data_IF_164688221666
#
_entry.id   IF_164688221666
#
_cell.length_a   1.000
_cell.length_b   1.000
_cell.length_c   1.000
_cell.angle_alpha   90.00
_cell.angle_beta   90.00
_cell.angle_gamma   90.00
#
_symmetry.space_group_name_H-M   'P 1'
#
loop_
_entity.id
_entity.type
_entity.pdbx_description
1 polymer ?
#
# COMPACT_ATOMS: atom_id res chain seq x y z
N UNK A 1 -8.07 -35.27 15.70
CA UNK A 1 -7.28 -36.13 14.70
C UNK A 1 -8.57 -36.22 13.74
N UNK A 2 -8.06 -35.08 12.69
CA UNK A 2 -9.10 -34.87 11.62
C UNK A 2 -9.34 -36.64 11.23
N UNK A 3 -10.50 -36.41 10.30
CA UNK A 3 -11.05 -37.62 10.12
C UNK A 3 -10.95 -37.99 8.49
N UNK A 4 -10.45 -39.22 8.52
CA UNK A 4 -10.20 -39.07 6.42
C UNK A 4 -11.17 -38.66 5.85
N UNK A 5 -12.41 -38.21 6.17
CA UNK A 5 -13.40 -37.45 4.99
C UNK A 5 -12.66 -35.98 5.65
N UNK A 6 -12.75 -35.43 6.21
CA UNK A 6 -12.57 -33.76 6.74
C UNK A 6 -11.06 -33.74 6.32
N UNK A 7 -9.91 -34.52 6.27
CA UNK A 7 -8.78 -34.53 5.28
C UNK A 7 -8.99 -34.57 3.98
N UNK A 8 -10.11 -35.09 3.31
CA UNK A 8 -10.14 -35.21 2.14
C UNK A 8 -11.01 -33.60 1.55
N UNK A 9 -11.66 -33.69 2.15
CA UNK A 9 -12.71 -32.04 2.38
C UNK A 9 -11.67 -30.92 1.89
N UNK A 10 -10.67 -31.03 2.92
CA UNK A 10 -9.54 -29.98 3.35
C UNK A 10 -8.87 -29.93 1.84
N UNK A 11 -8.23 -30.76 1.45
CA UNK A 11 -7.85 -31.56 -0.07
C UNK A 11 -8.13 -30.40 -1.18
N UNK A 12 -9.78 -30.67 -1.31
CA UNK A 12 -10.70 -30.05 -2.01
C UNK A 12 -10.77 -28.66 -2.39
N UNK A 13 -10.68 -28.39 -0.76
CA UNK A 13 -10.41 -26.60 -0.42
C UNK A 13 -9.41 -26.00 -1.01
N UNK A 14 -8.05 -26.58 -0.40
CA UNK A 14 -7.20 -26.28 -0.51
C UNK A 14 -6.67 -26.12 -2.47
N UNK A 15 -7.60 -26.67 -3.34
CA UNK A 15 -7.17 -26.80 -4.39
C UNK A 15 -8.17 -25.66 -4.81
N UNK A 16 -9.13 -25.82 -4.48
CA UNK A 16 -9.81 -24.70 -5.13
C UNK A 16 -9.06 -23.32 -5.22
N UNK A 17 -8.53 -22.79 -3.84
CA UNK A 17 -7.71 -21.71 -3.17
C UNK A 17 -7.00 -21.95 -4.07
N UNK A 18 -5.81 -22.72 -4.47
CA UNK A 18 -4.91 -22.53 -4.96
C UNK A 18 -5.11 -22.50 -7.09
N UNK A 19 -6.58 -22.92 -7.13
CA UNK A 19 -6.67 -22.65 -8.64
C UNK A 19 -7.22 -21.06 -8.98
N UNK A 20 -7.80 -20.60 -7.99
CA UNK A 20 -8.69 -19.50 -7.65
C UNK A 20 -6.92 -18.20 -7.42
N UNK A 21 -6.45 -18.33 -6.60
CA UNK A 21 -5.15 -17.35 -6.47
C UNK A 21 -4.23 -17.33 -8.06
N UNK A 22 -3.92 -18.90 -8.41
CA UNK A 22 -3.37 -18.43 -10.04
C UNK A 22 -4.04 -18.16 -10.80
N UNK A 23 -5.63 -17.68 -10.90
CA UNK A 23 -6.33 -17.35 -12.29
C UNK A 23 -6.08 -15.69 -11.75
N UNK A 24 -6.02 -15.49 -10.54
CA UNK A 24 -6.20 -13.56 -10.09
C UNK A 24 -4.70 -13.32 -10.45
N UNK A 25 -3.63 -14.28 -10.63
CA UNK A 25 -2.26 -13.83 -10.80
C UNK A 25 -1.84 -13.85 -12.23
N UNK A 26 -2.90 -14.22 -13.08
CA UNK A 26 -3.20 -14.70 -14.80
C UNK A 26 -2.16 -15.53 -15.27
N UNK A 27 -1.87 -16.53 -14.68
CA UNK A 27 -0.98 -17.46 -14.65
C UNK A 27 -1.49 -18.70 -15.25
N UNK A 28 -1.01 -19.09 -16.42
CA UNK A 28 -1.70 -20.29 -16.86
C UNK A 28 -0.98 -21.67 -16.13
N UNK A 29 -1.46 -22.83 -16.15
CA UNK A 29 -0.79 -23.57 -15.57
C UNK A 29 0.40 -24.19 -16.18
N UNK A 30 0.86 -23.76 -17.46
CA UNK A 30 2.53 -23.76 -17.87
C UNK A 30 3.42 -23.15 -17.35
N UNK A 31 2.19 -21.76 -17.45
CA UNK A 31 3.33 -20.54 -16.49
C UNK A 31 3.98 -21.31 -15.09
N UNK A 32 3.31 -21.97 -14.35
CA UNK A 32 3.40 -22.17 -12.98
C UNK A 32 3.88 -23.24 -13.11
N UNK A 33 4.07 -24.47 -13.86
CA UNK A 33 4.74 -25.37 -14.00
C UNK A 33 6.39 -25.43 -14.50
N UNK A 34 6.05 -23.87 -15.37
CA UNK A 34 7.46 -24.12 -15.96
C UNK A 34 8.69 -22.90 -15.08
N UNK A 35 7.78 -22.16 -13.92
CA UNK A 35 8.40 -21.55 -12.80
C UNK A 35 9.12 -22.00 -12.02
N UNK A 36 8.18 -23.11 -11.76
CA UNK A 36 8.87 -24.12 -10.36
C UNK A 36 8.96 -25.25 -10.92
N UNK A 37 9.70 -26.08 -11.99
CA UNK A 37 10.13 -26.73 -12.50
C UNK A 37 9.48 -28.23 -12.60
N UNK A 38 7.68 -28.22 -12.73
CA UNK A 38 6.91 -29.37 -12.67
C UNK A 38 5.97 -29.02 -13.95
N UNK A 39 5.10 -30.32 -14.50
CA UNK A 39 4.77 -30.61 -15.61
C UNK A 39 3.12 -29.64 -15.32
N UNK A 40 2.54 -28.65 -16.43
CA UNK A 40 1.16 -28.69 -16.03
C UNK A 40 0.00 -29.41 -15.43
N UNK A 41 0.64 -30.89 -15.67
CA UNK A 41 -0.51 -32.20 -15.10
C UNK A 41 -0.60 -32.24 -13.22
N UNK A 42 0.82 -31.68 -13.35
CA UNK A 42 0.98 -31.65 -11.11
C UNK A 42 -0.19 -30.53 -10.78
N UNK A 43 0.20 -29.41 -11.19
CA UNK A 43 -0.40 -28.31 -11.15
C UNK A 43 -2.04 -28.58 -11.12
N UNK A 44 -2.63 -29.07 -12.02
CA UNK A 44 -3.80 -29.22 -12.25
C UNK A 44 -4.19 -30.55 -11.13
N UNK A 45 -3.51 -31.17 -10.73
CA UNK A 45 -3.95 -32.36 -9.95
C UNK A 45 -3.84 -31.59 -8.13
N UNK A 46 -2.94 -31.18 -8.44
CA UNK A 46 -3.13 -30.20 -6.94
C UNK A 46 -4.30 -29.59 -6.48
N UNK A 47 -4.64 -28.77 -7.68
CA UNK A 47 -6.01 -27.97 -7.90
C UNK A 47 -7.62 -28.57 -7.97
N UNK A 48 -7.11 -29.90 -8.41
CA UNK A 48 -8.27 -30.90 -8.64
C UNK A 48 -8.18 -31.51 -7.48
N UNK A 49 -7.33 -31.37 -5.87
CA UNK A 49 -7.26 -32.12 -4.55
C UNK A 49 -7.06 -33.88 -5.06
N UNK A 50 -6.08 -33.93 -6.34
CA UNK A 50 -6.02 -35.26 -6.75
C UNK A 50 -4.94 -35.78 -5.61
N UNK A 51 -3.60 -34.74 -5.69
CA UNK A 51 -2.32 -34.72 -5.11
C UNK A 51 -2.21 -33.85 -3.93
N UNK A 52 -1.28 -34.15 -2.80
CA UNK A 52 -1.34 -33.74 -1.74
C UNK A 52 -0.45 -32.53 -2.04
N UNK A 53 -0.06 -31.90 -1.64
CA UNK A 53 0.64 -30.55 -1.58
C UNK A 53 1.59 -30.40 -0.29
N UNK A 54 3.13 -30.48 -0.38
CA UNK A 54 3.66 -30.22 0.72
C UNK A 54 3.75 -28.61 1.65
N UNK A 55 4.64 -28.28 2.56
CA UNK A 55 4.29 -27.08 2.65
C UNK A 55 5.25 -26.03 2.25
N UNK A 56 6.54 -26.26 1.42
CA UNK A 56 7.00 -25.83 0.82
C UNK A 56 6.76 -25.60 -0.53
N UNK A 57 6.10 -26.58 -1.01
CA UNK A 57 5.47 -26.18 -2.33
C UNK A 57 4.44 -25.21 -1.86
N UNK A 58 3.71 -25.02 -0.99
CA UNK A 58 2.99 -24.04 -0.60
C UNK A 58 3.48 -22.72 -1.21
N UNK A 59 4.43 -23.03 -0.20
CA UNK A 59 5.29 -21.29 0.05
C UNK A 59 5.70 -20.70 -1.28
N UNK A 60 5.86 -21.37 -1.94
CA UNK A 60 6.68 -21.30 -3.54
C UNK A 60 5.18 -21.01 -4.12
N UNK A 61 4.37 -21.67 -4.02
CA UNK A 61 3.02 -21.44 -4.88
C UNK A 61 2.33 -19.67 -4.19
N UNK A 62 2.52 -19.97 -3.23
CA UNK A 62 2.00 -18.31 -2.34
C UNK A 62 2.55 -17.13 -2.95
N UNK A 63 4.53 -17.21 -2.78
CA UNK A 63 4.66 -16.46 -3.20
C UNK A 63 4.83 -16.07 -4.97
N UNK A 64 4.68 -16.88 -5.74
CA UNK A 64 4.34 -16.66 -7.38
C UNK A 64 3.08 -16.72 -7.18
N UNK A 65 2.15 -16.62 -6.62
CA UNK A 65 0.82 -16.07 -7.01
C UNK A 65 0.19 -14.51 -6.12
N UNK A 66 1.36 -14.23 -5.11
CA UNK A 66 1.62 -12.79 -4.78
C UNK A 66 0.61 -12.71 -3.42
N UNK A 67 -0.15 -13.88 -2.79
CA UNK A 67 -0.44 -14.37 -1.76
C UNK A 67 -0.04 -14.33 -0.30
N UNK A 68 -0.29 -14.21 0.81
CA UNK A 68 0.12 -14.22 1.73
C UNK A 68 -0.21 -16.14 2.22
N UNK A 69 0.38 -16.71 2.73
CA UNK A 69 0.31 -17.65 3.19
C UNK A 69 -0.89 -18.04 3.87
N UNK A 70 -1.40 -17.60 4.28
CA UNK A 70 -2.43 -17.35 5.60
C UNK A 70 -3.97 -17.80 4.77
N UNK A 71 -3.81 -17.24 2.89
CA UNK A 71 -4.65 -17.26 2.34
C UNK A 71 -5.63 -18.80 2.28
N UNK A 72 -4.11 -19.52 2.55
CA UNK A 72 -4.95 -21.14 2.30
C UNK A 72 -5.49 -21.34 3.23
N UNK A 73 -5.40 -21.23 4.74
CA UNK A 73 -6.06 -21.14 5.74
C UNK A 73 -7.80 -20.92 5.80
N UNK A 74 -8.39 -20.10 5.07
CA UNK A 74 -9.70 -19.85 5.15
C UNK A 74 -10.68 -20.92 4.66
N UNK A 75 -11.40 -20.73 5.67
CA UNK A 75 -12.61 -21.45 5.85
C UNK A 75 -13.58 -21.17 4.73
N UNK A 76 -13.55 -19.58 4.27
CA UNK A 76 -14.69 -19.43 3.67
C UNK A 76 -13.28 -19.27 1.88
N UNK A 77 -13.83 -20.07 1.26
CA UNK A 77 -13.65 -19.02 -0.51
C UNK A 77 -14.33 -17.83 -0.40
N UNK A 78 -13.77 -16.61 0.00
CA UNK A 78 -14.20 -15.15 -0.06
C UNK A 78 -15.49 -15.07 -1.05
N UNK A 79 -16.34 -15.14 -0.64
CA UNK A 79 -17.55 -14.57 -1.62
C UNK A 79 -17.61 -13.84 -2.34
N UNK A 80 -17.23 -14.00 -3.37
CA UNK A 80 -17.02 -12.25 -4.10
C UNK A 80 -16.92 -10.95 -3.06
N UNK A 81 -15.86 -11.19 -2.19
CA UNK A 81 -15.18 -9.60 -1.86
C UNK A 81 -14.60 -9.32 -2.48
N UNK A 82 -16.11 -8.54 -3.63
CA UNK A 82 -15.13 -7.77 -4.33
C UNK A 82 -14.08 -7.99 -5.04
N UNK A 83 -13.12 -7.92 -5.80
CA UNK A 83 -12.07 -7.59 -6.38
C UNK A 83 -10.77 -7.00 -5.68
N UNK A 84 -9.69 -7.86 -6.25
CA UNK A 84 -8.57 -6.85 -6.13
C UNK A 84 -8.55 -5.96 -8.11
N UNK A 85 -10.05 -5.22 -7.77
CA UNK A 85 -10.36 -4.42 -8.80
C UNK A 85 -10.17 -3.36 -6.95
N UNK A 86 -9.65 -2.31 -6.92
CA UNK A 86 -9.67 -0.80 -5.90
C UNK A 86 -10.78 -0.73 -6.61
N UNK A 87 -12.12 -0.56 -6.22
CA UNK A 87 -13.55 0.22 -6.40
C UNK A 87 -13.30 1.60 -6.88
N UNK A 88 -12.75 1.34 -8.48
CA UNK A 88 -12.00 2.18 -9.09
C UNK A 88 -12.69 3.49 -9.25
N UNK A 89 -14.01 3.67 -9.33
CA UNK A 89 -15.47 4.64 -9.14
C UNK A 89 -15.09 5.07 -7.34
N UNK A 90 -14.70 4.58 -6.07
CA UNK A 90 -14.87 4.72 -4.86
C UNK A 90 -13.18 5.56 -4.61
N UNK A 91 -12.41 4.95 -5.51
CA UNK A 91 -10.85 5.55 -5.44
C UNK A 91 -10.74 6.50 -5.67
N UNK A 92 -10.92 6.41 -7.17
CA UNK A 92 -10.67 7.48 -7.99
C UNK A 92 -11.67 8.85 -7.58
N UNK A 93 -12.85 8.48 -6.70
CA UNK A 93 -13.85 9.74 -5.77
C UNK A 93 -13.10 10.23 -4.65
N UNK A 94 -12.44 9.30 -3.67
CA UNK A 94 -11.58 9.63 -2.96
C UNK A 94 -10.44 10.25 -3.43
N UNK A 95 -9.78 10.30 -3.93
CA UNK A 95 -8.56 11.02 -4.63
C UNK A 95 -9.09 12.03 -5.03
N UNK A 96 -10.59 12.33 -6.04
CA UNK A 96 -10.43 13.48 -6.51
C UNK A 96 -10.68 14.55 -5.18
N UNK A 97 -11.53 14.04 -4.33
CA UNK A 97 -11.59 15.07 -2.71
C UNK A 97 -10.21 15.32 -2.40
N UNK A 98 -9.52 14.53 -2.26
CA UNK A 98 -7.71 14.55 -1.74
C UNK A 98 -7.42 16.17 -2.57
N UNK A 99 -7.43 15.47 -3.93
CA UNK A 99 -6.69 16.48 -4.44
C UNK A 99 -7.38 18.04 -4.69
N UNK A 100 -8.90 17.86 -4.52
CA UNK A 100 -9.76 19.13 -4.44
C UNK A 100 -8.89 19.56 -3.19
N UNK A 101 -8.80 19.00 -1.99
CA UNK A 101 -8.70 19.60 -0.66
C UNK A 101 -7.19 20.53 -0.78
N UNK A 102 -6.73 19.15 -1.26
CA UNK A 102 -4.86 20.19 -1.45
C UNK A 102 -4.92 21.21 -2.49
N UNK A 103 -5.67 21.45 -3.71
CA UNK A 103 -5.37 22.39 -4.11
C UNK A 103 -6.07 24.12 -3.32
N UNK A 104 -7.16 23.72 -2.72
CA UNK A 104 -8.06 24.77 -1.85
C UNK A 104 -6.82 25.23 -0.64
N UNK A 105 -6.22 24.38 -0.28
CA UNK A 105 -4.95 24.53 0.49
C UNK A 105 -3.76 25.12 -0.07
N UNK A 106 -3.26 25.09 -0.94
CA UNK A 106 -2.34 25.37 -1.72
C UNK A 106 -2.75 26.95 -2.23
N UNK A 107 -3.55 26.74 -2.86
CA UNK A 107 -4.31 28.24 -3.32
C UNK A 107 -4.47 29.25 -1.30
N UNK A 108 -4.97 29.11 -0.70
CA UNK A 108 -5.25 29.94 0.54
C UNK A 108 -3.91 29.92 0.96
N UNK A 109 -2.47 29.23 1.11
CA UNK A 109 -1.58 28.99 1.42
C UNK A 109 -0.87 30.60 0.75
N UNK A 110 -1.48 30.09 -0.56
CA UNK A 110 -0.58 31.25 -1.52
C UNK A 110 -1.41 32.11 -1.56
N UNK A 111 -2.67 32.50 -0.73
CA UNK A 111 -3.16 33.78 -0.62
C UNK A 111 -3.78 34.13 -2.08
N UNK A 112 -4.27 33.52 -2.75
CA UNK A 112 -4.84 33.07 -4.12
C UNK A 112 -6.65 33.03 -3.98
N UNK A 113 -7.19 34.10 -4.85
CA UNK A 113 -8.87 33.32 -4.93
C UNK A 113 -8.90 32.57 -6.29
N UNK A 114 -10.33 31.83 -6.30
CA UNK A 114 -10.56 31.05 -7.29
C UNK A 114 -10.28 31.56 -8.59
N UNK A 115 -10.48 33.28 -9.02
CA UNK A 115 -10.54 33.83 -9.88
C UNK A 115 -9.02 33.95 -10.77
N UNK A 116 -8.19 33.66 -9.75
CA UNK A 116 -6.36 33.93 -9.89
C UNK A 116 -6.76 32.78 -10.83
N UNK A 117 -6.79 31.52 -10.23
CA UNK A 117 -6.58 30.03 -10.73
C UNK A 117 -7.38 30.05 -12.28
N UNK A 118 -8.73 30.69 -12.03
CA UNK A 118 -9.74 30.80 -13.12
C UNK A 118 -8.66 31.04 -14.72
N UNK A 119 -8.12 32.72 -14.55
CA UNK A 119 -7.14 33.49 -15.42
C UNK A 119 -5.75 32.34 -15.57
N UNK A 120 -5.58 31.73 -15.01
CA UNK A 120 -3.92 30.69 -15.15
C UNK A 120 -4.71 29.74 -16.31
N UNK A 121 -5.55 29.21 -15.60
CA UNK A 121 -6.30 28.32 -16.85
C UNK A 121 -7.05 28.84 -18.14
N UNK A 122 -7.16 30.14 -18.16
CA UNK A 122 -8.26 30.36 -19.17
C UNK A 122 -9.74 29.56 -19.18
N UNK A 123 -10.52 29.67 -18.14
CA UNK A 123 -11.39 28.92 -18.20
C UNK A 123 -12.40 29.98 -17.04
N UNK A 124 -13.74 29.56 -17.08
CA UNK A 124 -14.82 30.12 -15.91
C UNK A 124 -14.50 30.15 -14.61
N UNK A 125 -14.80 30.92 -13.16
CA UNK A 125 -14.39 30.55 -12.20
C UNK A 125 -15.01 29.38 -11.38
N UNK A 126 -15.91 28.99 -12.16
CA UNK A 126 -17.01 28.32 -12.14
C UNK A 126 -16.64 26.49 -12.12
N UNK A 127 -15.53 26.64 -13.18
CA UNK A 127 -14.86 25.23 -13.07
C UNK A 127 -13.60 25.37 -12.04
N UNK A 128 -13.08 26.06 -11.77
CA UNK A 128 -12.23 26.10 -10.40
C UNK A 128 -13.30 25.29 -9.21
N UNK A 129 -14.58 26.48 -9.01
CA UNK A 129 -15.23 25.69 -7.83
C UNK A 129 -15.89 24.58 -8.36
N UNK A 130 -15.89 23.98 -9.45
CA UNK A 130 -16.53 22.63 -9.50
C UNK A 130 -15.40 21.46 -9.17
N UNK A 131 -13.52 22.09 -9.36
CA UNK A 131 -12.66 21.42 -8.78
C UNK A 131 -12.17 21.43 -7.44
N UNK A 132 -12.31 22.49 -6.48
CA UNK A 132 -12.38 22.42 -5.46
C UNK A 132 -13.44 21.71 -4.38
N UNK A 133 -14.66 21.48 -5.13
CA UNK A 133 -15.48 20.96 -4.65
C UNK A 133 -15.52 19.19 -4.82
N UNK A 134 -14.25 18.52 -5.73
CA UNK A 134 -14.81 17.61 -6.27
C UNK A 134 -15.99 17.51 -6.92
N UNK A 135 -16.41 17.58 -7.63
CA UNK A 135 -17.46 17.71 -8.91
C UNK A 135 -16.66 17.07 -9.98
N UNK A 136 -16.00 17.52 -10.56
CA UNK A 136 -15.19 17.08 -11.65
C UNK A 136 -13.62 16.52 -11.39
N UNK A 137 -12.71 16.08 -12.11
CA UNK A 137 -11.57 15.48 -11.97
C UNK A 137 -10.83 17.54 -12.70
N UNK A 138 -9.56 17.42 -12.32
CA UNK A 138 -8.63 18.28 -12.73
C UNK A 138 -7.65 17.71 -13.55
N UNK A 139 -7.68 18.27 -14.87
CA UNK A 139 -6.66 17.65 -15.76
C UNK A 139 -5.43 17.68 -15.30
N UNK A 140 -4.52 16.73 -16.03
CA UNK A 140 -3.16 16.94 -15.20
C UNK A 140 -2.58 17.89 -16.27
N UNK A 141 -2.46 18.38 -16.84
CA UNK A 141 -2.06 19.32 -17.81
C UNK A 141 -2.45 20.57 -16.44
N UNK A 142 -3.72 20.83 -16.62
CA UNK A 142 -3.81 22.20 -15.48
C UNK A 142 -3.78 21.89 -14.63
N UNK A 143 -3.52 20.85 -13.42
CA UNK A 143 -3.08 20.41 -12.48
C UNK A 143 -1.46 20.99 -12.23
N UNK A 144 -0.93 20.89 -13.60
CA UNK A 144 1.10 21.41 -13.75
C UNK A 144 0.68 22.89 -13.66
N UNK A 145 -0.38 23.26 -14.14
CA UNK A 145 0.13 24.60 -14.18
C UNK A 145 -0.30 25.83 -12.59
N UNK A 146 -1.41 25.07 -12.40
CA UNK A 146 -1.82 25.52 -10.78
C UNK A 146 -0.66 25.11 -10.08
N UNK A 147 -0.04 24.19 -10.29
CA UNK A 147 0.86 23.88 -9.14
C UNK A 147 2.40 24.73 -9.26
N UNK A 148 2.60 25.11 -10.58
CA UNK A 148 3.20 26.25 -10.99
C UNK A 148 2.47 27.40 -10.40
N UNK A 149 1.94 27.85 -10.91
CA UNK A 149 1.48 29.07 -10.27
C UNK A 149 1.46 29.65 -8.79
N UNK A 150 0.86 28.28 -8.01
CA UNK A 150 0.65 28.39 -6.61
C UNK A 150 2.19 28.18 -5.90
N UNK A 151 3.30 27.77 -6.80
CA UNK A 151 4.82 27.48 -6.02
C UNK A 151 4.64 26.15 -5.11
N UNK A 152 4.17 25.38 -5.44
CA UNK A 152 4.14 23.81 -5.11
C UNK A 152 4.67 22.99 -6.32
N UNK A 153 5.21 22.48 -5.77
CA UNK A 153 5.63 20.96 -7.04
C UNK A 153 4.47 19.96 -6.97
N UNK A 154 4.44 19.62 -8.22
CA UNK A 154 3.12 18.81 -8.65
C UNK A 154 3.14 17.25 -7.88
N UNK A 155 4.31 16.87 -7.11
CA UNK A 155 4.65 15.63 -6.26
C UNK A 155 3.89 15.81 -5.10
N UNK A 156 3.09 17.47 -4.79
CA UNK A 156 2.28 17.97 -3.69
C UNK A 156 0.72 16.82 -3.32
N UNK A 157 0.70 16.99 -4.86
CA UNK A 157 -0.80 16.16 -5.03
C UNK A 157 -0.46 14.44 -4.64
N UNK A 158 0.48 13.84 -5.29
CA UNK A 158 1.25 12.92 -5.61
C UNK A 158 0.85 12.17 -3.77
N UNK A 159 1.52 12.65 -3.18
CA UNK A 159 1.95 11.80 -2.02
C UNK A 159 0.73 12.63 -0.60
N UNK A 160 -0.41 12.75 -1.15
CA UNK A 160 -1.79 12.78 0.10
C UNK A 160 -1.46 14.07 0.88
N UNK A 161 -0.13 15.22 0.54
CA UNK A 161 -0.38 16.40 1.01
C UNK A 161 1.12 16.63 2.42
N UNK A 162 1.60 14.86 2.08
CA UNK A 162 2.82 14.96 3.06
C UNK A 162 3.67 15.24 2.05
N UNK A 163 4.20 16.22 2.44
CA UNK A 163 5.61 17.27 1.68
C UNK A 163 6.70 15.87 1.61
N UNK A 164 6.76 15.11 0.30
CA UNK A 164 8.37 14.33 0.09
C UNK A 164 9.33 15.73 0.30
N UNK A 165 9.55 15.09 1.50
CA UNK A 165 11.36 16.56 1.02
C UNK A 165 12.39 16.57 0.29
N UNK A 166 11.91 16.56 -0.81
CA UNK A 166 13.05 16.10 -2.55
C UNK A 166 13.58 14.86 -2.28
N UNK A 167 12.97 14.09 -1.33
CA UNK A 167 14.08 12.61 -1.45
C UNK A 167 14.24 11.70 -2.76
N UNK A 168 15.51 11.77 -3.33
CA UNK A 168 15.28 10.38 -4.40
C UNK A 168 14.55 9.19 -4.05
N UNK A 169 14.19 8.47 -4.91
CA UNK A 169 13.71 7.40 -4.72
C UNK A 169 14.65 6.40 -3.94
N UNK A 170 14.42 5.57 -3.07
CA UNK A 170 15.23 5.18 -2.40
C UNK A 170 16.29 3.92 -3.05
N UNK A 171 17.34 3.79 -3.06
CA UNK A 171 18.14 3.30 -4.02
C UNK A 171 18.28 2.08 -3.67
N UNK A 172 19.07 0.75 -4.41
CA UNK A 172 18.80 -0.55 -4.19
C UNK A 172 19.45 -0.95 -2.96
N UNK A 173 20.72 0.22 -1.99
CA UNK A 173 21.70 0.12 -1.13
C UNK A 173 20.50 0.58 0.13
N UNK A 174 19.94 1.57 -0.26
CA UNK A 174 18.84 1.46 0.78
C UNK A 174 18.13 0.94 1.18
N UNK A 175 17.53 -0.35 -0.06
CA UNK A 175 16.13 -1.00 0.50
C UNK A 175 16.90 -2.09 0.71
N UNK A 176 18.16 -2.55 0.77
CA UNK A 176 18.84 -3.51 1.29
C UNK A 176 19.14 -3.65 2.66
N UNK A 177 19.33 -2.62 3.11
CA UNK A 177 19.75 -1.64 4.40
C UNK A 177 18.08 -1.92 5.75
N UNK A 178 17.23 -1.03 4.37
CA UNK A 178 15.72 -1.50 5.46
C UNK A 178 15.40 -3.27 5.41
N UNK A 179 15.54 -3.83 4.54
CA UNK A 179 15.07 -5.18 4.29
C UNK A 179 16.41 -6.15 5.25
N UNK A 180 17.46 -5.24 6.07
CA UNK A 180 18.21 -6.00 6.30
C UNK A 180 17.83 -5.82 8.19
N UNK A 181 17.06 -4.73 8.50
CA UNK A 181 16.52 -4.23 9.85
C UNK A 181 15.54 -5.84 10.32
N UNK A 182 16.04 -5.58 11.85
CA UNK A 182 15.07 -6.77 12.74
C UNK A 182 13.71 -6.79 12.35
N UNK A 183 12.96 -7.95 12.27
CA UNK A 183 11.88 -8.37 11.97
C UNK A 183 10.74 -7.77 12.73
N UNK A 184 10.73 -7.49 13.76
CA UNK A 184 10.28 -6.39 15.09
C UNK A 184 9.98 -5.20 14.66
N UNK A 185 11.20 -4.56 14.40
CA UNK A 185 11.45 -3.40 13.66
C UNK A 185 10.99 -2.75 12.67
N UNK A 186 10.87 -3.89 11.72
CA UNK A 186 10.16 -3.62 10.73
C UNK A 186 8.49 -3.65 11.02
N UNK A 187 8.66 -4.48 11.59
CA UNK A 187 7.01 -4.57 11.93
C UNK A 187 6.21 -3.17 12.52
N UNK A 188 7.28 -2.99 13.40
CA UNK A 188 6.99 -1.95 14.06
C UNK A 188 6.81 -0.22 13.47
N UNK A 189 7.65 -0.40 12.20
CA UNK A 189 7.52 0.88 11.11
C UNK A 189 6.34 0.64 10.23
N UNK A 190 5.92 -0.60 9.74
CA UNK A 190 5.35 -0.30 8.97
C UNK A 190 3.57 -0.24 9.32
N UNK A 191 3.54 0.04 10.40
CA UNK A 191 2.01 0.70 11.12
C UNK A 191 1.75 1.97 11.17
N UNK A 192 0.80 2.73 10.19
CA UNK A 192 0.98 4.28 10.11
C UNK A 192 1.13 4.95 11.36
N UNK A 193 0.20 4.95 12.33
CA UNK A 193 -0.13 5.67 13.65
C UNK A 193 1.60 5.13 14.11
N UNK A 194 2.29 4.72 13.89
CA UNK A 194 3.88 4.55 14.74
C UNK A 194 4.71 5.54 14.30
N UNK A 195 4.37 6.55 13.25
CA UNK A 195 5.61 7.86 13.28
C UNK A 195 5.85 8.29 13.68
N UNK A 196 4.87 8.89 14.85
CA UNK A 196 4.93 9.73 15.85
C UNK A 196 6.60 9.32 17.12
N UNK A 197 5.84 7.22 17.22
CA UNK A 197 7.38 7.10 18.06
C UNK A 197 8.75 7.02 17.64
N UNK A 198 8.58 7.17 16.39
CA UNK A 198 9.55 7.21 15.11
C UNK A 198 10.47 9.00 15.19
N UNK A 199 9.89 10.09 15.38
CA UNK A 199 10.10 11.39 15.11
C UNK A 199 10.64 11.63 16.66
N UNK A 200 10.06 11.03 17.89
CA UNK A 200 10.87 11.27 19.09
C UNK A 200 11.81 10.85 19.24
N UNK A 201 12.27 9.11 18.75
CA UNK A 201 13.11 8.83 19.08
C UNK A 201 14.33 9.63 17.91
N UNK A 202 14.09 10.08 16.97
CA UNK A 202 15.00 10.88 15.86
C UNK A 202 15.12 12.34 16.74
N UNK A 203 14.29 13.33 17.41
CA UNK A 203 14.69 13.98 18.44
C UNK A 203 15.27 13.89 19.17
N UNK A 204 15.46 12.96 19.79
CA UNK A 204 16.22 12.40 20.97
C UNK A 204 17.38 11.68 20.39
N UNK A 205 17.61 11.23 19.90
CA UNK A 205 19.02 10.38 19.11
C UNK A 205 19.80 12.02 18.76
N UNK A 206 19.45 12.88 18.42
CA UNK A 206 20.03 14.42 18.06
C UNK A 206 20.60 15.34 19.75
N UNK A 207 20.25 14.73 20.62
CA UNK A 207 20.17 15.34 21.89
C UNK A 207 21.86 14.82 22.32
N UNK A 208 22.47 15.85 22.97
CA UNK A 208 23.90 15.35 23.77
C UNK A 208 23.34 14.12 24.73
N UNK A 209 24.64 13.15 24.44
CA UNK A 209 24.39 11.98 25.68
C UNK A 209 24.25 12.47 27.36
N UNK A 210 24.87 13.94 27.48
CA UNK A 210 24.30 14.05 29.05
C UNK A 210 22.87 14.63 29.11
N UNK A 211 21.83 15.00 28.11
CA UNK A 211 20.93 15.49 28.43
C UNK A 211 20.18 14.13 28.30
N UNK A 212 20.35 13.51 27.41
CA UNK A 212 19.46 12.01 27.49
C UNK A 212 19.49 11.35 28.85
N UNK A 213 21.03 11.56 29.36
CA UNK A 213 21.07 10.53 30.74
C UNK A 213 20.00 11.31 31.79
N UNK A 214 19.71 12.68 32.40
CA UNK A 214 19.80 13.35 33.16
C UNK A 214 17.86 12.79 32.82
N UNK A 215 17.09 13.11 31.50
CA UNK A 215 16.08 12.91 31.39
C UNK A 215 15.49 10.95 31.60
N UNK A 216 16.31 9.92 31.32
CA UNK A 216 16.39 8.80 31.75
C UNK A 216 16.34 8.89 33.68
N UNK A 217 17.09 9.53 34.27
CA UNK A 217 17.23 9.51 35.31
C UNK A 217 15.74 10.29 36.22
N UNK A 218 15.45 11.40 35.42
CA UNK A 218 13.81 11.62 35.82
C UNK A 218 12.84 10.76 36.02
N UNK A 219 12.47 9.86 34.71
CA UNK A 219 12.12 9.38 33.85
C UNK A 219 11.42 7.59 34.71
N UNK A 220 12.77 7.61 35.70
CA UNK A 220 13.12 6.56 36.47
C UNK A 220 12.58 6.96 38.21
N UNK A 221 12.99 7.81 38.27
CA UNK A 221 11.99 8.46 39.37
C UNK A 221 10.58 8.78 39.41
N UNK A 222 9.85 9.08 38.31
CA UNK A 222 8.52 9.14 37.97
C UNK A 222 8.14 7.53 38.27
N UNK A 223 8.94 6.31 37.64
CA UNK A 223 8.49 5.48 37.89
C UNK A 223 8.55 4.41 39.49
N UNK A 224 9.02 5.13 40.25
CA UNK A 224 9.35 4.51 41.55
C UNK A 224 8.20 5.65 42.73
#
# INVERSE_FOLDING_TARGET
MPTPEEAAIRRKILGVLLRHARQRASLTLRDVGDRIGVSPGIIADHEYGRRDLSLSELEILAHLYRVPLAYFWSEDIPADSSNGELPVAAVLGLRRRIIAVLLQQARLEAGRDQADLARVLDCPPSRIVAYEQAQSDIPLVDLEALAHYLGVPISYFFDQGIKPSGEALPDMEELKQLAELPAEVRRFILVPGNILYLRVAMQLSALPASVLRRLGEGLLEITY
#
